data_IF_374104983198
#
_entry.id   IF_374104983198
#
_cell.length_a   1.000
_cell.length_b   1.000
_cell.length_c   1.000
_cell.angle_alpha   90.00
_cell.angle_beta   90.00
_cell.angle_gamma   90.00
#
_symmetry.space_group_name_H-M   'P 1'
#
loop_
_entity.id
_entity.type
_entity.pdbx_description
1 polymer ?
#
# COMPACT_ATOMS: atom_id res chain seq x y z
N UNK A 1 -10.19 -15.16 11.01
CA UNK A 1 -9.70 -14.08 11.86
C UNK A 1 -8.60 -14.23 11.76
N UNK A 2 -7.59 -15.02 11.43
CA UNK A 2 -6.02 -14.85 11.20
C UNK A 2 -5.49 -13.72 9.98
N UNK A 3 -6.08 -14.55 8.84
CA UNK A 3 -5.92 -13.44 7.27
C UNK A 3 -6.00 -12.81 7.75
N UNK A 4 -6.52 -11.60 8.25
CA UNK A 4 -6.99 -10.21 8.31
C UNK A 4 -5.55 -9.51 8.68
N UNK A 5 -4.61 -10.16 9.97
CA UNK A 5 -3.67 -9.53 9.92
C UNK A 5 -2.77 -9.26 9.81
N UNK A 6 -2.38 -9.97 8.11
CA UNK A 6 -0.93 -10.10 7.63
C UNK A 6 -1.41 -9.48 6.58
N UNK A 7 -2.68 -8.90 5.77
CA UNK A 7 -3.04 -7.95 4.94
C UNK A 7 -2.51 -6.54 5.53
N UNK A 8 -2.70 -6.40 6.63
CA UNK A 8 -2.27 -5.18 7.60
C UNK A 8 -0.54 -4.62 7.14
N UNK A 9 0.27 -5.66 7.44
CA UNK A 9 1.69 -5.57 7.33
C UNK A 9 1.79 -4.68 5.61
N UNK A 10 1.54 -5.70 4.79
CA UNK A 10 1.49 -5.26 3.47
C UNK A 10 1.06 -3.89 2.65
N UNK A 11 0.13 -3.19 3.54
CA UNK A 11 -0.57 -2.42 3.05
C UNK A 11 -0.35 -0.74 3.78
N UNK A 12 1.02 -0.99 4.72
CA UNK A 12 1.62 0.21 5.47
C UNK A 12 2.88 0.72 4.25
N UNK A 13 2.62 2.22 4.70
CA UNK A 13 3.87 3.08 3.66
C UNK A 13 5.36 2.68 4.50
N UNK A 14 6.10 2.82 3.67
CA UNK A 14 8.00 2.32 3.77
C UNK A 14 7.72 3.67 4.70
N UNK A 15 8.45 3.67 5.20
CA UNK A 15 9.53 4.85 5.89
C UNK A 15 10.81 5.25 5.36
N UNK A 16 10.32 6.83 4.87
CA UNK A 16 11.60 7.27 3.78
C UNK A 16 12.76 7.97 4.28
N UNK A 17 12.67 7.43 6.15
CA UNK A 17 14.33 8.07 6.77
C UNK A 17 15.63 7.06 5.93
N UNK A 18 15.49 5.91 5.86
CA UNK A 18 16.25 4.83 5.30
C UNK A 18 16.65 5.33 3.52
N UNK A 19 16.05 5.75 2.84
CA UNK A 19 16.04 6.79 1.07
C UNK A 19 16.76 8.04 1.56
N UNK A 20 15.85 8.71 3.08
CA UNK A 20 16.68 10.32 2.57
C UNK A 20 18.12 10.23 3.24
N UNK A 21 18.11 9.32 4.08
CA UNK A 21 19.64 9.25 5.00
C UNK A 21 20.85 8.82 3.57
N UNK A 22 20.19 8.12 3.17
CA UNK A 22 21.13 7.24 1.54
C UNK A 22 21.71 8.44 0.59
N UNK A 23 20.44 9.89 0.60
CA UNK A 23 20.99 10.54 -0.27
C UNK A 23 22.01 11.67 -0.12
N UNK A 24 21.33 11.77 1.08
CA UNK A 24 21.78 13.50 1.85
C UNK A 24 23.75 12.73 2.30
N UNK A 25 24.08 11.65 2.51
CA UNK A 25 25.42 11.15 2.81
C UNK A 25 25.85 10.85 1.56
N UNK A 26 25.33 10.40 0.43
CA UNK A 26 25.46 10.03 -0.82
C UNK A 26 26.30 8.13 -1.17
N UNK A 27 25.31 7.77 0.02
CA UNK A 27 25.43 6.24 0.41
C UNK A 27 24.87 5.37 -0.87
N UNK A 28 26.35 4.98 -2.16
CA UNK A 28 25.40 4.22 -2.76
C UNK A 28 25.24 2.92 -2.62
N UNK A 29 25.91 2.43 -1.14
CA UNK A 29 25.23 1.11 -1.13
C UNK A 29 24.05 0.87 -0.18
N UNK A 30 23.83 2.08 0.11
CA UNK A 30 22.54 2.22 0.88
C UNK A 30 21.35 2.39 -0.56
N UNK A 31 21.56 3.13 -1.44
CA UNK A 31 20.70 3.73 -2.18
C UNK A 31 20.81 1.96 -3.31
N UNK A 32 21.52 1.22 -3.53
CA UNK A 32 21.98 0.08 -4.64
C UNK A 32 20.95 -0.99 -3.87
N UNK A 33 21.07 -0.99 -2.79
CA UNK A 33 19.91 -2.01 -1.79
C UNK A 33 18.33 -1.78 -1.75
N UNK A 34 18.22 -0.03 -1.17
CA UNK A 34 16.68 0.13 -1.98
C UNK A 34 16.51 -0.14 -3.23
N UNK A 35 17.33 -0.05 -4.28
CA UNK A 35 17.17 0.12 -5.56
C UNK A 35 16.66 -1.68 -5.89
N UNK A 36 17.14 -2.59 -5.05
CA UNK A 36 17.71 -3.93 -5.51
C UNK A 36 15.94 -4.68 -4.21
N UNK A 37 15.49 -3.95 -3.34
CA UNK A 37 14.37 -4.57 -2.96
C UNK A 37 12.98 -4.31 -2.83
N UNK A 38 13.30 -2.86 -4.00
CA UNK A 38 12.17 -1.90 -4.39
C UNK A 38 11.14 -3.19 -5.08
N UNK A 39 11.49 -3.80 -6.15
CA UNK A 39 10.72 -4.65 -6.74
C UNK A 39 9.99 -5.34 -6.15
N UNK A 40 10.53 -6.31 -5.18
CA UNK A 40 9.75 -7.35 -4.35
C UNK A 40 8.76 -6.68 -3.52
N UNK A 41 9.12 -5.59 -3.06
CA UNK A 41 8.09 -4.96 -1.92
C UNK A 41 6.90 -4.35 -2.78
N UNK A 42 6.92 -3.75 -3.78
CA UNK A 42 6.11 -3.70 -4.67
C UNK A 42 5.31 -5.05 -5.09
N UNK A 43 5.37 -5.55 -5.59
CA UNK A 43 5.22 -7.25 -5.58
C UNK A 43 4.37 -7.28 -4.57
N UNK A 44 4.37 -7.16 -3.43
CA UNK A 44 4.41 -7.57 -2.68
C UNK A 44 2.74 -7.16 -1.90
N UNK A 45 3.40 -5.46 -2.18
CA UNK A 45 1.83 -4.48 -2.11
C UNK A 45 0.49 -5.03 -3.27
N UNK A 46 1.11 -5.23 -4.33
CA UNK A 46 0.30 -5.65 -5.10
C UNK A 46 -0.36 -6.58 -5.39
N UNK A 47 -0.09 -7.67 -4.28
CA UNK A 47 -0.38 -9.24 -4.18
C UNK A 47 -1.48 -8.62 -2.74
N UNK A 48 -1.13 -8.04 -1.77
CA UNK A 48 -1.86 -7.63 -0.81
C UNK A 48 -3.41 -6.43 -1.49
N UNK A 49 -3.01 -5.87 -2.04
CA UNK A 49 -4.43 -5.36 -2.86
C UNK A 49 -4.79 -5.95 -3.32
N UNK A 50 -4.34 -6.88 -4.38
CA UNK A 50 -5.79 -7.62 -5.28
C UNK A 50 -6.42 -8.51 -3.94
N UNK A 51 -5.37 -9.33 -3.44
CA UNK A 51 -6.58 -10.63 -2.29
C UNK A 51 -6.99 -9.27 -1.94
N UNK A 52 -6.87 -7.94 -0.99
CA UNK A 52 -8.19 -7.51 0.00
C UNK A 52 -9.79 -7.14 -1.26
N UNK A 53 -9.11 -6.69 -2.54
CA UNK A 53 -10.29 -5.84 -3.34
C UNK A 53 -10.73 -7.12 -3.50
N UNK A 54 -10.40 -8.45 -4.45
CA UNK A 54 -11.38 -9.76 -4.02
C UNK A 54 -12.13 -10.02 -3.04
N UNK A 55 -11.65 -10.01 -2.02
CA UNK A 55 -12.24 -10.37 -0.71
C UNK A 55 -13.18 -9.24 -0.03
N UNK A 56 -13.33 -8.11 -0.73
CA UNK A 56 -14.48 -7.13 -0.46
C UNK A 56 -15.38 -7.06 -1.74
N UNK A 57 -14.72 -7.44 -2.63
CA UNK A 57 -16.19 -7.75 -3.78
C UNK A 57 -16.92 -9.04 -3.50
N UNK A 58 -16.10 -9.81 -3.18
CA UNK A 58 -16.93 -11.39 -2.70
C UNK A 58 -18.16 -10.81 -1.65
N UNK A 59 -17.41 -10.21 -0.85
CA UNK A 59 -18.32 -9.86 0.35
C UNK A 59 -19.54 -8.93 0.02
N UNK A 60 -19.24 -8.32 -0.72
CA UNK A 60 -20.33 -7.37 -1.77
C UNK A 60 -21.44 -8.08 -2.23
N UNK A 61 -20.79 -9.37 -2.56
CA UNK A 61 -21.78 -9.91 -3.82
C UNK A 61 -22.62 -10.82 -3.08
N UNK A 62 -22.16 -11.35 -1.77
CA UNK A 62 -22.64 -11.74 -0.53
C UNK A 62 -24.02 -11.18 0.00
N UNK A 63 -23.26 -10.11 0.40
CA UNK A 63 -24.93 -9.38 0.94
C UNK A 63 -25.60 -9.04 -0.38
N UNK A 64 -25.58 -8.81 -1.24
CA UNK A 64 -26.33 -8.40 -2.64
C UNK A 64 -27.34 -9.62 -3.07
N UNK A 65 -26.70 -10.95 -2.81
CA UNK A 65 -27.28 -11.95 -2.97
C UNK A 65 -28.26 -12.82 -1.74
N UNK A 66 -28.04 -11.81 -0.35
CA UNK A 66 -29.06 -11.95 0.63
C UNK A 66 -30.44 -11.79 0.65
N UNK A 67 -31.11 -12.89 0.36
CA UNK A 67 -32.72 -12.65 0.24
C UNK A 67 -33.40 -12.09 1.31
N UNK A 68 -34.06 -10.84 1.40
CA UNK A 68 -34.65 -10.37 2.25
C UNK A 68 -35.62 -11.38 2.64
N UNK A 69 -35.56 -11.72 3.60
CA UNK A 69 -36.41 -13.03 3.97
C UNK A 69 -37.92 -12.88 4.11
N UNK A 70 -38.61 -13.93 3.27
CA UNK A 70 -39.99 -14.04 2.88
C UNK A 70 -40.94 -13.01 3.62
N UNK A 71 -40.67 -12.24 5.14
CA UNK A 71 -41.82 -11.54 5.41
C UNK A 71 -40.77 -9.77 5.45
N UNK A 72 -40.72 -9.21 5.21
CA UNK A 72 -40.35 -7.78 4.79
C UNK A 72 -39.19 -7.87 5.72
N UNK A 73 -37.94 -6.82 5.06
CA UNK A 73 -36.77 -7.06 6.13
C UNK A 73 -36.75 -6.23 7.36
N UNK A 74 -37.01 -7.10 8.68
CA UNK A 74 -36.69 -6.40 9.77
C UNK A 74 -36.04 -5.16 10.15
N UNK A 75 -36.54 -3.93 11.09
CA UNK A 75 -35.74 -3.03 11.63
C UNK A 75 -33.83 -3.42 11.48
N UNK A 76 -33.89 -4.81 12.61
CA UNK A 76 -32.87 -5.03 13.38
C UNK A 76 -32.08 -5.92 11.77
N UNK A 77 -32.83 -6.34 10.99
CA UNK A 77 -32.10 -6.85 10.10
C UNK A 77 -31.54 -5.74 8.63
N UNK A 78 -32.24 -4.79 8.45
CA UNK A 78 -31.82 -3.41 7.91
C UNK A 78 -30.10 -3.26 8.69
N UNK A 79 -30.74 -2.66 9.58
CA UNK A 79 -29.66 -2.42 10.50
C UNK A 79 -28.54 -2.86 10.13
N UNK A 80 -28.14 -4.57 10.44
CA UNK A 80 -27.25 -5.23 10.29
C UNK A 80 -26.65 -5.37 8.99
N UNK A 81 -27.47 -5.73 7.94
CA UNK A 81 -27.39 -5.36 6.73
C UNK A 81 -26.36 -3.79 6.05
N UNK A 82 -26.84 -2.74 7.06
CA UNK A 82 -26.59 -1.33 6.86
C UNK A 82 -25.15 -1.21 7.51
N UNK A 83 -24.91 -1.78 8.58
CA UNK A 83 -23.74 -1.89 9.30
C UNK A 83 -22.80 -2.83 8.54
N UNK A 84 -22.83 -3.56 7.93
CA UNK A 84 -21.91 -4.66 6.87
C UNK A 84 -21.37 -4.16 5.88
N UNK A 85 -22.27 -3.26 5.43
CA UNK A 85 -22.35 -2.57 4.05
C UNK A 85 -21.32 -1.37 4.58
N UNK A 86 -21.19 -0.52 5.16
CA UNK A 86 -21.00 0.68 6.03
C UNK A 86 -19.22 -0.11 6.20
N UNK A 87 -19.00 -1.02 6.58
CA UNK A 87 -18.07 -1.88 7.57
C UNK A 87 -17.24 -2.02 5.90
N UNK A 88 -17.61 -2.53 5.00
CA UNK A 88 -16.87 -2.89 3.52
C UNK A 88 -16.52 -1.50 3.06
N UNK A 89 -17.38 -0.45 2.83
CA UNK A 89 -16.76 0.78 2.56
C UNK A 89 -15.40 1.41 3.17
N UNK A 90 -15.50 1.49 4.97
CA UNK A 90 -15.12 1.83 5.27
C UNK A 90 -13.30 0.90 5.10
N UNK A 91 -13.28 -0.68 4.99
CA UNK A 91 -12.12 -1.38 4.43
C UNK A 91 -12.12 -0.83 2.94
N UNK A 92 -12.76 -0.32 1.81
CA UNK A 92 -12.59 0.14 0.89
C UNK A 92 -11.50 1.27 0.81
N UNK A 93 -12.05 2.06 1.37
CA UNK A 93 -11.27 3.97 2.05
C UNK A 93 -9.81 3.23 2.17
N UNK A 94 -10.26 2.24 3.07
CA UNK A 94 -8.50 2.36 3.44
C UNK A 94 -7.84 1.37 2.65
N UNK A 95 -8.13 0.99 1.31
CA UNK A 95 -6.88 0.53 0.56
C UNK A 95 -7.05 1.13 -0.34
N UNK A 96 -8.01 2.24 -0.61
CA UNK A 96 -7.50 3.56 -1.48
C UNK A 96 -6.58 4.47 -1.03
N UNK A 97 -6.44 4.41 0.22
CA UNK A 97 -5.56 5.77 1.20
C UNK A 97 -4.05 4.81 0.79
N UNK A 98 -4.13 3.63 1.15
CA UNK A 98 -3.05 2.84 0.59
C UNK A 98 -1.98 2.70 -0.48
N UNK A 99 -3.18 2.40 -1.30
CA UNK A 99 -2.43 2.64 -2.85
C UNK A 99 -2.18 4.05 -2.75
N UNK A 100 -2.63 5.27 -2.33
CA UNK A 100 -2.84 6.97 -2.28
C UNK A 100 -0.73 6.76 -1.86
N UNK A 101 -0.39 6.21 -0.79
CA UNK A 101 0.57 6.42 -0.14
C UNK A 101 1.30 5.22 -1.32
N UNK A 102 1.37 4.22 -1.45
CA UNK A 102 2.20 3.77 -2.19
C UNK A 102 2.46 4.53 -3.86
N UNK A 103 1.37 5.53 -4.29
CA UNK A 103 1.92 6.49 -5.36
C UNK A 103 2.97 6.94 -5.06
N UNK A 104 2.34 7.43 -3.95
CA UNK A 104 3.17 8.89 -2.87
C UNK A 104 5.14 8.68 -3.09
N UNK A 105 5.15 7.06 -2.40
CA UNK A 105 6.26 6.39 -2.24
C UNK A 105 7.02 6.38 -2.99
N UNK A 106 6.50 5.84 -4.41
CA UNK A 106 6.83 5.83 -6.01
C UNK A 106 7.18 6.96 -6.53
N UNK A 107 6.80 8.18 -6.06
CA UNK A 107 7.46 9.43 -6.75
C UNK A 107 8.36 10.08 -5.63
N UNK A 108 8.26 9.75 -4.60
CA UNK A 108 9.84 10.15 -3.43
C UNK A 108 10.84 9.65 -3.90
N UNK A 109 10.31 8.24 -4.40
CA UNK A 109 11.89 7.38 -4.52
C UNK A 109 12.45 7.49 -6.01
N UNK A 110 11.91 8.04 -6.75
CA UNK A 110 12.13 8.48 -8.31
C UNK A 110 12.65 9.84 -7.88
N UNK A 111 12.57 10.80 -7.36
CA UNK A 111 12.47 11.99 -7.29
C UNK A 111 14.16 12.14 -6.51
N UNK A 112 13.95 11.35 -5.51
CA UNK A 112 15.35 11.29 -4.57
C UNK A 112 16.45 10.02 -5.05
N UNK A 113 16.01 9.76 -5.97
CA UNK A 113 17.33 8.92 -6.94
C UNK A 113 17.68 9.56 -8.34
N UNK A 114 16.80 10.57 -8.24
CA UNK A 114 17.01 11.54 -9.54
C UNK A 114 17.96 12.57 -8.91
N UNK A 115 17.56 13.01 -7.83
CA UNK A 115 18.76 13.77 -6.77
C UNK A 115 20.33 13.17 -6.20
N UNK A 116 19.85 11.92 -6.10
CA UNK A 116 21.41 11.10 -5.86
C UNK A 116 21.93 11.14 -7.49
N UNK A 117 21.79 10.59 -8.29
CA UNK A 117 21.95 10.36 -9.56
C UNK A 117 23.02 12.05 -9.77
N UNK A 118 22.28 12.93 -10.04
CA UNK A 118 22.76 14.45 -10.37
C UNK A 118 24.19 14.74 -9.41
N UNK A 119 23.55 14.33 -7.71
CA UNK A 119 24.76 15.21 -6.88
C UNK A 119 25.28 14.48 -6.67
N UNK A 120 25.36 12.46 -6.48
CA UNK A 120 26.25 11.93 -5.51
C UNK A 120 27.30 11.11 -6.63
N UNK A 121 26.85 10.96 -8.03
CA UNK A 121 27.92 10.44 -8.38
C UNK A 121 28.71 10.46 -9.52
N UNK A 122 29.03 11.99 -9.68
CA UNK A 122 29.65 12.88 -10.04
C UNK A 122 31.06 12.88 -9.28
N UNK A 123 31.56 12.96 -8.08
CA UNK A 123 32.56 12.82 -7.24
C UNK A 123 33.67 11.89 -7.45
N UNK A 124 33.64 11.06 -8.63
CA UNK A 124 34.60 10.29 -8.82
C UNK A 124 36.39 11.09 -9.33
N UNK A 125 36.33 12.38 -9.73
CA UNK A 125 37.13 13.08 -10.38
C UNK A 125 37.81 14.00 -9.89
N UNK A 126 37.19 14.90 -8.40
CA UNK A 126 37.64 15.90 -7.28
C UNK A 126 38.85 15.38 -6.68
N UNK A 127 38.92 14.17 -6.45
CA UNK A 127 39.98 13.92 -5.44
C UNK A 127 41.31 13.20 -5.97
N UNK A 128 41.14 13.14 -7.18
CA UNK A 128 42.49 12.62 -7.94
C UNK A 128 43.46 13.58 -8.21
N UNK A 129 43.39 14.49 -7.76
CA UNK A 129 44.17 15.66 -8.44
C UNK A 129 44.69 16.13 -7.17
#
# INVERSE_FOLDING_TARGET
MIALALLAEALTAPDPVPLRTAVEKCDRAGMAALSRDEPHRRAVFAAAVYDEQRAISAERAALDASPAGGNGPSEAGQATLGAARAALDARQRRLDNARADERAWRNLVEDWRADFLANCTGRRNADAR
#
